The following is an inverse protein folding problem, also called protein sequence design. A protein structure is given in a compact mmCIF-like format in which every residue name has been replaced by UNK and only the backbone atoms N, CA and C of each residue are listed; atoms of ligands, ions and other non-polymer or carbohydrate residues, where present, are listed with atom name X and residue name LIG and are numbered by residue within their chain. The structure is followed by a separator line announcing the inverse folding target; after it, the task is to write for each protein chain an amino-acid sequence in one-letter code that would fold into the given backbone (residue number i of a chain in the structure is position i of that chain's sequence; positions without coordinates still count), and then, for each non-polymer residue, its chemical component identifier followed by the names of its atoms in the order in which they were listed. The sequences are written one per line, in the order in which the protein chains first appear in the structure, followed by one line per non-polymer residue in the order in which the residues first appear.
data_IF_526140212145
#
_entry.id   IF_526140212145
#
_cell.length_a   1.000
_cell.length_b   1.000
_cell.length_c   1.000
_cell.angle_alpha   90.00
_cell.angle_beta   90.00
_cell.angle_gamma   90.00
#
_symmetry.space_group_name_H-M   'P 1'
#
loop_
_entity.id
_entity.type
_entity.pdbx_description
1 polymer ?
#
# COMPACT_ATOMS: atom_id res chain seq x y z
N UNK A 1 6.26 -1.86 16.20
CA UNK A 1 5.74 -2.35 14.96
C UNK A 1 5.84 -0.79 14.35
N UNK A 2 6.58 -0.99 12.88
CA UNK A 2 6.01 -0.21 12.02
C UNK A 2 5.10 -0.58 10.82
N UNK A 3 4.06 -0.33 11.27
CA UNK A 3 2.87 -1.10 10.35
C UNK A 3 2.84 -0.46 9.21
N UNK A 4 3.17 0.96 8.95
CA UNK A 4 3.60 1.17 7.37
C UNK A 4 4.26 0.29 6.91
N UNK A 5 5.20 -0.54 7.33
CA UNK A 5 5.47 -1.40 6.41
C UNK A 5 5.10 -2.53 5.68
N UNK A 6 4.24 -2.59 6.47
CA UNK A 6 3.10 -3.73 5.46
C UNK A 6 2.93 -2.91 4.09
N UNK A 7 3.65 -2.58 3.47
CA UNK A 7 4.35 -2.21 2.07
C UNK A 7 5.25 -1.57 2.03
N UNK A 8 6.09 -1.75 0.75
CA UNK A 8 7.51 -0.99 0.89
C UNK A 8 7.52 -1.26 -0.76
N UNK A 9 7.63 -0.11 -1.54
CA UNK A 9 8.19 0.63 -2.66
C UNK A 9 9.88 0.44 -2.78
N UNK A 10 10.73 -0.03 -3.43
CA UNK A 10 12.02 -0.41 -3.93
C UNK A 10 12.31 0.09 -5.73
N UNK A 11 12.54 1.55 -5.33
CA UNK A 11 12.73 1.98 -6.80
C UNK A 11 14.75 1.83 -7.23
N UNK A 12 14.82 0.86 -8.48
CA UNK A 12 15.91 0.63 -8.74
C UNK A 12 16.67 1.46 -8.93
N UNK A 13 17.75 1.47 -8.83
CA UNK A 13 18.57 2.48 -9.29
C UNK A 13 20.22 2.27 -9.84
N UNK A 14 19.67 1.01 -10.17
CA UNK A 14 20.85 -0.20 -11.00
C UNK A 14 21.84 -0.41 -9.53
N UNK A 15 23.07 -1.72 -10.37
CA UNK A 15 23.81 -1.86 -9.33
C UNK A 15 23.35 -2.59 -8.00
N UNK A 16 21.92 -2.83 -7.82
CA UNK A 16 21.80 -3.34 -7.02
C UNK A 16 21.34 -2.34 -5.33
N UNK A 17 21.83 -0.83 -5.98
CA UNK A 17 21.23 0.16 -5.13
C UNK A 17 19.38 0.30 -5.37
N UNK A 18 18.82 0.15 -4.27
CA UNK A 18 17.24 0.70 -4.18
C UNK A 18 17.11 2.14 -3.43
N UNK A 19 16.18 2.80 -3.76
CA UNK A 19 15.36 3.80 -2.47
C UNK A 19 14.27 3.07 -2.32
N UNK A 20 13.96 3.25 -1.04
CA UNK A 20 13.09 2.35 -0.31
C UNK A 20 12.16 3.44 0.34
N UNK A 21 10.53 3.58 -0.13
CA UNK A 21 9.70 4.17 0.29
C UNK A 21 8.37 3.62 0.71
N UNK A 22 7.38 4.56 1.36
CA UNK A 22 6.29 3.99 2.04
C UNK A 22 5.60 4.83 2.21
N UNK A 23 4.16 4.60 2.42
CA UNK A 23 2.79 5.68 3.18
C UNK A 23 2.05 5.22 4.43
N UNK A 24 2.19 6.18 5.09
CA UNK A 24 1.39 5.92 6.13
C UNK A 24 -0.20 5.39 5.94
N UNK A 25 -0.65 5.62 4.82
CA UNK A 25 -2.02 4.60 4.50
C UNK A 25 -1.44 3.01 4.38
N UNK A 26 -0.84 2.61 4.12
CA UNK A 26 -0.14 1.31 4.01
C UNK A 26 -0.25 0.70 6.03
N UNK A 27 -0.36 1.29 6.81
CA UNK A 27 -0.20 0.89 8.27
C UNK A 27 -2.10 0.04 8.33
N UNK A 28 -2.61 0.80 7.59
CA UNK A 28 -4.42 0.12 8.10
C UNK A 28 -4.79 -1.21 7.31
N UNK A 29 -3.89 -1.73 6.26
CA UNK A 29 -4.34 -2.83 5.57
C UNK A 29 -3.12 -3.79 5.80
N UNK A 30 -4.05 -5.18 5.49
CA UNK A 30 -3.44 -6.41 5.39
C UNK A 30 -3.25 -6.81 3.87
N UNK A 31 -2.46 -6.28 3.38
CA UNK A 31 -2.01 -5.97 1.98
C UNK A 31 -1.84 -7.03 1.09
N UNK A 32 -2.48 -7.96 0.03
CA UNK A 32 -2.46 -9.16 0.11
C UNK A 32 -2.22 -9.38 -1.66
N UNK A 33 -2.80 -8.29 -2.49
CA UNK A 33 -2.80 -8.99 -3.69
C UNK A 33 -2.34 -7.39 -4.60
N UNK A 34 -1.78 -7.34 -5.67
CA UNK A 34 -0.71 -5.93 -6.07
C UNK A 34 -1.76 -5.84 -7.71
N UNK A 35 -2.04 -4.99 -7.79
CA UNK A 35 -2.16 -4.91 -9.76
C UNK A 35 -1.00 -3.24 -10.06
N UNK A 36 -0.30 -3.34 -11.47
CA UNK A 36 0.20 -2.32 -11.81
C UNK A 36 -0.39 -2.24 -12.60
N UNK A 37 -1.26 -0.87 -13.00
CA UNK A 37 -1.91 -0.11 -14.36
C UNK A 37 -2.25 1.31 -14.36
N UNK A 38 -1.92 1.97 -15.22
CA UNK A 38 -1.95 3.23 -15.66
C UNK A 38 -4.01 3.43 -14.92
N UNK A 39 -4.42 4.14 -14.03
CA UNK A 39 -5.32 3.75 -13.87
C UNK A 39 -6.62 5.66 -14.18
N UNK A 40 -5.47 6.32 -13.64
CA UNK A 40 -5.93 8.01 -14.27
C UNK A 40 -5.88 8.14 -15.23
N UNK A 41 -5.10 7.38 -16.15
CA UNK A 41 -4.93 7.85 -17.87
C UNK A 41 -4.15 8.95 -17.78
N UNK A 42 -3.07 8.82 -16.75
CA UNK A 42 -1.99 10.45 -17.48
C UNK A 42 -0.76 9.79 -18.11
N UNK A 43 -0.19 8.52 -17.88
CA UNK A 43 0.36 7.92 -19.16
C UNK A 43 1.82 7.26 -18.41
N UNK A 44 1.56 7.51 -16.37
CA UNK A 44 2.69 6.18 -15.88
C UNK A 44 1.55 5.65 -14.97
N UNK A 45 2.71 4.50 -14.30
CA UNK A 45 2.16 3.16 -13.64
C UNK A 45 1.69 3.40 -12.09
N UNK A 46 0.36 3.00 -11.95
CA UNK A 46 -0.35 3.02 -10.82
C UNK A 46 0.07 2.04 -10.03
N UNK A 47 -0.43 1.89 -8.49
CA UNK A 47 -0.51 0.62 -8.07
C UNK A 47 -1.92 0.41 -7.21
N UNK A 48 -2.50 -0.53 -7.26
CA UNK A 48 -3.59 -0.72 -6.55
C UNK A 48 -3.24 -2.11 -5.37
N UNK A 49 -3.01 -2.18 -4.34
CA UNK A 49 -3.13 -3.02 -3.27
C UNK A 49 -4.92 -3.48 -2.95
N UNK A 50 -4.95 -4.62 -2.81
CA UNK A 50 -6.18 -5.59 -2.11
C UNK A 50 -5.64 -6.31 -0.78
N UNK A 51 -6.71 -5.72 0.26
CA UNK A 51 -6.29 -6.52 1.55
C UNK A 51 -7.13 -7.38 1.55
N UNK A 52 -7.04 -8.12 2.93
CA UNK A 52 -7.19 -9.16 2.71
C UNK A 52 -7.49 -9.88 4.62
N UNK A 53 -8.27 -9.80 5.18
CA UNK A 53 -8.75 -10.09 6.25
C UNK A 53 -9.50 -11.84 6.52
N UNK A 54 -8.67 -12.42 7.10
CA UNK A 54 -9.15 -13.97 7.20
C UNK A 54 -10.83 -14.11 8.23
N UNK A 55 -10.73 -13.32 9.10
CA UNK A 55 -11.22 -14.28 10.64
C UNK A 55 -11.56 -12.46 11.11
N UNK A 56 -12.63 -12.59 11.63
CA UNK A 56 -13.01 -11.37 13.07
C UNK A 56 -12.06 -10.85 13.46
N UNK A 57 -10.91 -11.38 14.05
CA UNK A 57 -10.02 -11.28 15.12
C UNK A 57 -9.03 -10.19 14.51
N UNK A 58 -8.82 -10.47 13.41
CA UNK A 58 -7.78 -9.41 12.52
C UNK A 58 -8.40 -8.03 12.73
N UNK A 59 -9.61 -8.21 12.07
CA UNK A 59 -9.82 -7.00 12.15
C UNK A 59 -10.47 -5.86 13.47
N UNK A 60 -10.33 -6.96 14.90
CA UNK A 60 -10.90 -6.65 16.21
C UNK A 60 -9.53 -5.81 16.41
N UNK A 61 -8.25 -6.43 16.43
CA UNK A 61 -7.05 -5.48 16.26
C UNK A 61 -6.65 -4.08 15.91
N UNK A 62 -6.83 -4.44 14.52
CA UNK A 62 -7.67 -2.95 13.81
C UNK A 62 -8.13 -2.15 14.75
N UNK A 63 -9.31 -2.49 14.92
CA UNK A 63 -10.00 -1.33 16.07
C UNK A 63 -9.98 -1.14 17.44
N UNK A 64 -9.23 -1.93 18.10
CA UNK A 64 -8.48 -1.89 18.83
C UNK A 64 -7.12 -0.79 18.96
N UNK A 65 -6.34 -0.68 17.76
CA UNK A 65 -5.29 0.39 17.57
C UNK A 65 -6.39 1.66 16.76
N UNK A 66 -7.49 1.96 16.74
CA UNK A 66 -8.49 2.85 16.67
C UNK A 66 -8.63 2.99 15.10
N UNK A 67 -8.49 2.17 14.35
CA UNK A 67 -8.64 2.29 12.99
C UNK A 67 -10.22 1.38 12.98
N UNK A 68 -11.12 2.52 12.97
CA UNK A 68 -12.48 2.21 12.26
C UNK A 68 -12.52 1.86 11.08
N UNK A 69 -12.10 2.13 10.01
CA UNK A 69 -12.74 1.80 8.30
C UNK A 69 -11.61 1.34 8.25
N UNK A 70 -11.76 -0.20 7.52
CA UNK A 70 -10.85 -1.12 7.27
C UNK A 70 -10.84 -0.90 5.25
N UNK A 71 -9.36 -0.34 4.75
CA UNK A 71 -9.49 -0.36 3.75
C UNK A 71 -9.52 -1.52 3.22
N UNK A 72 -10.50 -1.55 2.09
CA UNK A 72 -10.36 -2.19 0.95
C UNK A 72 -9.29 -2.81 -0.30
N UNK A 73 -9.03 -1.80 -0.72
CA UNK A 73 -8.35 -1.22 -1.78
C UNK A 73 -7.03 0.25 -1.38
N UNK A 74 -6.35 0.49 -1.71
CA UNK A 74 -5.34 1.38 -1.81
C UNK A 74 -4.64 2.11 -2.88
N UNK A 75 -4.91 2.79 -3.40
CA UNK A 75 -4.47 3.28 -4.27
C UNK A 75 -3.51 4.40 -4.23
N UNK A 76 -2.15 3.87 -5.16
CA UNK A 76 -1.26 4.55 -4.84
C UNK A 76 -0.99 5.24 -6.83
N UNK A 77 -0.83 6.49 -6.26
CA UNK A 77 -0.37 7.00 -7.57
C UNK A 77 0.74 7.64 -7.79
N UNK A 78 1.35 7.56 -8.77
CA UNK A 78 2.79 8.11 -9.53
C UNK A 78 2.19 9.49 -9.84
N UNK A 79 3.25 10.66 -9.48
CA UNK A 79 2.49 11.58 -9.77
C UNK A 79 3.78 12.30 -10.55
N UNK A 80 4.06 12.29 -11.62
CA UNK A 80 5.03 13.11 -12.54
C UNK A 80 4.62 14.38 -12.14
N UNK A 81 5.85 14.81 -11.85
CA UNK A 81 5.86 16.64 -11.99
C UNK A 81 6.16 16.50 -13.06
N UNK A 82 5.23 17.43 -14.18
CA UNK A 82 5.04 17.77 -15.52
C UNK A 82 6.07 19.34 -15.59
#
# INVERSE_FOLDING_TARGET
DQPEQGFLYFSNKGNFLFDVSSTPAAAAGKWLTLEAADIDRDGDTDLVLGSYFHNVGELTKLMFKGILSIPQLLVLKNQHIK
#
